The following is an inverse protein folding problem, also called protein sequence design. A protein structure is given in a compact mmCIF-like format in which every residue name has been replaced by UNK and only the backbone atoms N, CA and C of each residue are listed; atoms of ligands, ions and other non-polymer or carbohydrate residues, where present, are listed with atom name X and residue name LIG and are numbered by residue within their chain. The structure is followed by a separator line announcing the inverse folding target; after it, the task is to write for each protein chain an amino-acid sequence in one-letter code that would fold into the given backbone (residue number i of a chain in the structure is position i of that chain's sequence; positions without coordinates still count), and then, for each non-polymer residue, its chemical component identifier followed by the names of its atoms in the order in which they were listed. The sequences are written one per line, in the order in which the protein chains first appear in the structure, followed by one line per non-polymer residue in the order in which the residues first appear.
data_IF_701829130964
#
_entry.id   IF_701829130964
#
_cell.length_a   1.000
_cell.length_b   1.000
_cell.length_c   1.000
_cell.angle_alpha   90.00
_cell.angle_beta   90.00
_cell.angle_gamma   90.00
#
_symmetry.space_group_name_H-M   'P 1'
#
loop_
_entity.id
_entity.type
_entity.pdbx_description
1 polymer ?
#
# COMPACT_ATOMS: atom_id res chain seq x y z
N UNK A 1 5.05 6.43 -8.75
CA UNK A 1 4.34 6.97 -8.55
C UNK A 1 4.38 8.36 -8.62
N UNK A 2 3.51 8.99 -8.85
CA UNK A 2 3.37 10.60 -9.17
C UNK A 2 3.24 11.07 -7.52
N UNK A 3 4.10 11.91 -6.77
CA UNK A 3 3.72 12.88 -5.73
C UNK A 3 3.48 13.89 -6.18
N UNK A 4 2.75 14.38 -5.11
CA UNK A 4 2.05 16.06 -5.34
C UNK A 4 3.85 16.71 -4.19
N UNK A 5 4.16 17.62 -4.72
CA UNK A 5 5.45 18.52 -4.17
C UNK A 5 4.55 20.29 -4.03
N UNK A 6 5.16 20.26 -2.61
CA UNK A 6 4.41 21.69 -2.17
C UNK A 6 2.96 21.58 -1.76
N UNK A 7 2.41 20.69 -1.77
CA UNK A 7 1.32 20.52 -1.27
C UNK A 7 0.60 20.48 0.15
N UNK A 8 -0.14 20.78 0.87
CA UNK A 8 -0.74 20.77 2.02
C UNK A 8 -1.43 19.62 2.37
N UNK A 9 -1.00 18.28 2.99
CA UNK A 9 -1.84 17.48 3.01
C UNK A 9 -3.44 16.81 3.48
N UNK A 10 -4.05 16.61 3.13
CA UNK A 10 -5.37 16.45 3.91
C UNK A 10 -5.17 16.36 5.34
N UNK A 11 -6.39 16.49 5.81
CA UNK A 11 -6.86 16.14 7.21
C UNK A 11 -6.51 13.67 7.17
N UNK A 12 -6.32 13.70 8.37
CA UNK A 12 -5.99 12.26 8.30
C UNK A 12 -7.46 11.64 9.15
N UNK A 13 -8.48 10.97 8.56
CA UNK A 13 -9.57 10.15 9.35
C UNK A 13 -8.75 9.00 10.15
N UNK A 14 -8.40 8.06 9.68
CA UNK A 14 -7.73 7.18 10.23
C UNK A 14 -6.41 6.55 9.82
N UNK A 15 -5.81 5.73 10.47
CA UNK A 15 -4.69 5.18 10.65
C UNK A 15 -4.50 3.46 10.88
N UNK A 16 -3.89 3.05 9.80
CA UNK A 16 -3.53 1.52 9.74
C UNK A 16 -2.47 0.84 10.00
N UNK A 17 -2.17 0.36 10.43
CA UNK A 17 -0.71 -0.54 10.79
C UNK A 17 -0.97 -1.72 9.91
N UNK A 18 -0.07 -1.73 9.32
CA UNK A 18 0.40 -2.69 8.32
C UNK A 18 1.24 -3.86 8.79
N UNK A 19 1.22 -4.75 9.26
CA UNK A 19 1.65 -5.99 9.82
C UNK A 19 2.15 -7.17 9.21
N UNK A 20 3.16 -7.31 8.82
CA UNK A 20 3.79 -8.99 8.42
C UNK A 20 3.96 -9.99 9.25
N UNK A 21 3.43 -11.41 9.19
CA UNK A 21 3.78 -12.31 9.99
C UNK A 21 5.28 -12.61 9.88
N UNK A 22 5.11 -13.42 10.69
CA UNK A 22 6.98 -13.86 11.24
C UNK A 22 7.39 -14.74 9.65
N UNK A 23 6.73 -16.14 9.12
CA UNK A 23 6.59 -16.55 8.59
C UNK A 23 6.99 -15.94 7.30
N UNK A 24 5.55 -15.19 6.26
CA UNK A 24 6.09 -14.39 5.31
C UNK A 24 7.12 -13.65 5.01
N UNK A 25 7.56 -12.54 6.42
CA UNK A 25 9.41 -12.17 6.41
C UNK A 25 10.12 -13.55 6.20
N UNK A 26 10.02 -14.49 6.75
CA UNK A 26 11.37 -15.33 6.73
C UNK A 26 11.50 -15.86 5.10
N UNK A 27 10.21 -15.47 4.49
CA UNK A 27 10.20 -16.42 2.82
C UNK A 27 11.21 -15.45 2.10
N UNK A 28 11.51 -14.32 2.77
CA UNK A 28 12.80 -13.87 1.97
C UNK A 28 13.69 -12.94 2.77
N UNK A 29 13.70 -13.47 4.24
CA UNK A 29 14.89 -12.73 5.12
C UNK A 29 14.86 -11.37 5.28
N UNK A 30 13.38 -11.13 5.52
CA UNK A 30 12.95 -9.50 5.42
C UNK A 30 12.48 -9.32 7.01
N UNK A 31 12.77 -10.33 7.90
CA UNK A 31 12.41 -10.75 9.37
C UNK A 31 13.51 -9.58 9.70
N UNK A 32 13.21 -8.88 10.86
CA UNK A 32 13.92 -8.00 11.55
C UNK A 32 14.14 -8.25 13.16
N UNK A 33 13.32 -8.77 13.93
CA UNK A 33 12.85 -9.42 14.56
C UNK A 33 12.84 -10.52 15.15
N UNK A 34 12.54 -11.22 16.50
CA UNK A 34 11.56 -12.78 16.55
C UNK A 34 10.29 -12.45 16.56
N UNK A 35 9.46 -11.42 16.65
CA UNK A 35 8.25 -11.41 17.20
C UNK A 35 7.64 -11.48 15.87
N UNK A 36 6.55 -12.59 16.22
CA UNK A 36 5.46 -12.97 15.29
C UNK A 36 5.05 -11.58 14.36
N UNK A 37 4.62 -10.70 14.73
CA UNK A 37 4.58 -9.64 13.96
C UNK A 37 4.96 -9.05 13.65
N UNK A 38 5.13 -7.96 12.64
CA UNK A 38 6.58 -6.81 12.25
C UNK A 38 5.43 -5.70 11.46
N UNK A 39 5.68 -4.38 11.97
CA UNK A 39 5.31 -3.57 11.40
C UNK A 39 6.36 -3.24 10.37
N UNK A 40 5.53 -3.01 9.31
CA UNK A 40 5.91 -3.37 7.54
C UNK A 40 5.66 -1.66 7.25
N UNK A 41 4.51 -1.06 7.39
CA UNK A 41 4.31 0.46 6.93
C UNK A 41 2.84 0.56 7.78
N UNK A 42 3.05 2.36 7.76
CA UNK A 42 1.74 3.15 8.34
C UNK A 42 0.93 4.00 7.14
N UNK A 43 -0.12 3.73 6.89
CA UNK A 43 -1.24 4.39 5.99
C UNK A 43 -2.15 5.68 6.92
N UNK A 44 -1.80 6.77 6.64
CA UNK A 44 -2.33 7.60 7.32
C UNK A 44 -3.83 7.95 5.67
N UNK A 45 -4.89 7.61 6.28
CA UNK A 45 -6.02 7.29 5.53
C UNK A 45 -6.87 8.52 5.38
N UNK A 46 -6.91 9.63 4.37
CA UNK A 46 -7.82 10.80 4.37
C UNK A 46 -9.13 10.66 5.45
N UNK A 47 -9.65 11.62 5.65
CA UNK A 47 -11.20 11.74 6.43
C UNK A 47 -12.04 11.34 5.02
N UNK A 48 -13.18 10.80 5.24
CA UNK A 48 -14.55 10.42 4.71
C UNK A 48 -13.43 9.33 3.21
N UNK A 49 -12.66 9.14 3.48
CA UNK A 49 -11.63 7.67 2.96
C UNK A 49 -11.78 5.99 3.69
N UNK A 50 -12.49 5.53 3.10
CA UNK A 50 -13.14 4.00 4.07
C UNK A 50 -11.49 3.21 4.25
N UNK A 51 -11.26 2.98 3.25
CA UNK A 51 -9.87 1.89 2.36
C UNK A 51 -9.22 2.83 1.38
N UNK A 52 -7.89 2.84 1.67
CA UNK A 52 -6.51 2.96 0.74
C UNK A 52 -6.57 1.61 -0.30
N UNK A 53 -6.94 1.90 -1.97
CA UNK A 53 -6.75 1.03 -2.25
C UNK A 53 -5.48 0.68 -2.95
N UNK A 54 -4.51 -0.25 -3.49
CA UNK A 54 -2.97 -0.80 -3.65
C UNK A 54 -3.06 0.26 -5.22
N UNK A 55 -1.71 0.76 -5.01
CA UNK A 55 -1.43 1.53 -6.28
C UNK A 55 -1.60 0.64 -7.55
N UNK A 56 -2.21 0.84 -8.41
CA UNK A 56 -2.13 0.19 -9.43
C UNK A 56 -0.66 -0.21 -10.34
N UNK A 57 0.17 0.41 -10.25
CA UNK A 57 1.62 0.38 -10.30
C UNK A 57 1.92 -1.31 -9.36
N UNK A 58 1.79 -1.12 -8.16
CA UNK A 58 2.10 -2.05 -7.32
C UNK A 58 1.13 -3.53 -7.45
N UNK A 59 -0.09 -3.35 -8.16
CA UNK A 59 -0.60 -4.43 -8.30
C UNK A 59 -0.63 -5.01 -10.03
N UNK A 60 -0.31 -4.72 -10.45
CA UNK A 60 0.63 -4.75 -11.72
C UNK A 60 1.61 -5.70 -11.16
N UNK A 61 3.11 -5.18 -10.18
CA UNK A 61 4.08 -5.96 -10.22
C UNK A 61 3.86 -7.14 -9.32
N UNK A 62 2.73 -6.74 -8.53
CA UNK A 62 2.45 -8.21 -7.78
C UNK A 62 1.08 -9.25 -8.63
N UNK A 63 0.55 -8.99 -9.36
CA UNK A 63 -0.02 -9.93 -10.21
C UNK A 63 0.67 -10.53 -11.40
N UNK A 64 2.19 -9.90 -11.87
CA UNK A 64 2.96 -10.45 -12.95
C UNK A 64 3.55 -10.79 -11.98
N UNK A 65 3.94 -11.39 -10.51
CA UNK A 65 5.43 -11.84 -10.28
C UNK A 65 6.67 -11.21 -10.33
N UNK A 66 7.18 -9.95 -10.44
CA UNK A 66 8.24 -9.20 -10.99
C UNK A 66 8.59 -9.45 -9.62
N UNK A 67 9.81 -8.82 -9.44
CA UNK A 67 11.05 -8.98 -8.80
C UNK A 67 10.47 -7.65 -7.90
N UNK A 68 10.44 -8.16 -6.04
CA UNK A 68 10.29 -7.06 -5.41
C UNK A 68 8.64 -6.68 -5.45
N UNK A 69 7.78 -7.95 -5.34
CA UNK A 69 6.20 -7.59 -5.44
C UNK A 69 6.10 -9.25 -4.55
N UNK A 70 4.71 -9.55 -4.40
CA UNK A 70 4.12 -10.13 -3.74
C UNK A 70 3.52 -10.82 -4.72
N UNK A 71 3.19 -11.99 -4.40
CA UNK A 71 2.10 -13.02 -5.63
C UNK A 71 0.83 -12.40 -5.26
N UNK A 72 -0.20 -12.34 -6.02
CA UNK A 72 -1.25 -11.49 -5.87
C UNK A 72 -2.45 -12.13 -7.33
N UNK A 73 -3.34 -12.05 -7.38
CA UNK A 73 -4.45 -11.76 -8.45
C UNK A 73 -5.70 -11.08 -7.76
N UNK A 74 -5.51 -9.84 -8.96
CA UNK A 74 -6.49 -8.78 -8.95
C UNK A 74 -7.78 -9.03 -9.99
N UNK A 75 -9.08 -8.43 -9.60
CA UNK A 75 -10.05 -8.37 -10.33
C UNK A 75 -10.49 -7.29 -11.12
N UNK A 76 -10.62 -7.02 -12.77
CA UNK A 76 -10.88 -5.78 -12.99
C UNK A 76 -11.42 -4.63 -12.51
N UNK A 77 -12.15 -4.98 -11.55
CA UNK A 77 -13.05 -4.68 -10.45
C UNK A 77 -11.83 -3.53 -9.79
N UNK A 78 -11.39 -4.25 -9.18
CA UNK A 78 -10.11 -4.20 -8.02
C UNK A 78 -8.96 -3.09 -9.15
N UNK A 79 -8.66 -3.26 -10.10
CA UNK A 79 -7.85 -2.44 -11.05
C UNK A 79 -8.64 -1.46 -10.96
N UNK A 80 -10.03 -0.88 -11.49
CA UNK A 80 -10.90 -0.20 -11.57
C UNK A 80 -10.99 0.64 -10.41
N UNK A 81 -11.03 0.35 -9.25
CA UNK A 81 -11.20 0.53 -7.93
C UNK A 81 -10.24 1.78 -7.95
N UNK A 82 -8.99 1.10 -7.80
CA UNK A 82 -7.33 1.63 -7.76
C UNK A 82 -7.28 2.72 -8.64
N UNK A 83 -7.59 2.65 -9.98
CA UNK A 83 -7.47 3.43 -10.82
C UNK A 83 -8.09 4.66 -10.24
N UNK A 84 -9.53 4.60 -10.18
CA UNK A 84 -10.16 5.67 -10.24
C UNK A 84 -10.06 6.28 -9.01
N UNK A 85 -9.34 5.79 -7.92
CA UNK A 85 -9.33 6.46 -6.61
C UNK A 85 -7.86 7.45 -7.00
N UNK A 86 -6.80 6.92 -7.38
CA UNK A 86 -5.21 6.97 -7.55
C UNK A 86 -5.46 8.29 -8.65
N UNK A 87 -6.29 8.58 -9.45
CA UNK A 87 -6.50 9.68 -9.96
C UNK A 87 -7.17 11.19 -9.67
N UNK A 88 -7.81 10.84 -8.38
CA UNK A 88 -8.13 12.08 -7.69
C UNK A 88 -6.86 12.60 -6.47
N UNK A 89 -6.51 10.98 -5.96
CA UNK A 89 -5.06 11.59 -5.44
C UNK A 89 -4.13 11.29 -5.82
N UNK A 90 -3.17 12.00 -4.90
CA UNK A 90 -1.69 11.54 -4.78
C UNK A 90 -1.15 11.93 -3.50
N UNK A 91 0.19 11.37 -3.16
CA UNK A 91 0.89 11.19 -1.79
C UNK A 91 1.62 12.48 -1.89
N UNK A 92 1.50 13.11 -1.19
CA UNK A 92 2.31 14.30 -0.86
C UNK A 92 3.86 14.13 -0.45
N UNK A 93 4.85 14.60 -1.21
CA UNK A 93 6.08 14.77 -0.42
C UNK A 93 6.29 15.33 0.74
N UNK A 94 7.00 14.90 2.04
CA UNK A 94 6.73 15.47 3.30
C UNK A 94 8.19 15.48 3.56
#
# INVERSE_FOLDING_TARGET
QTRAVNAKPISTGKVEFILYGHDVLAENNEQTTEAEWELISIHAIPEGVDNLPMGPVTMMRNQLELPGGSSAHYSSDDWAESVHFWQQYAAVEI
#
